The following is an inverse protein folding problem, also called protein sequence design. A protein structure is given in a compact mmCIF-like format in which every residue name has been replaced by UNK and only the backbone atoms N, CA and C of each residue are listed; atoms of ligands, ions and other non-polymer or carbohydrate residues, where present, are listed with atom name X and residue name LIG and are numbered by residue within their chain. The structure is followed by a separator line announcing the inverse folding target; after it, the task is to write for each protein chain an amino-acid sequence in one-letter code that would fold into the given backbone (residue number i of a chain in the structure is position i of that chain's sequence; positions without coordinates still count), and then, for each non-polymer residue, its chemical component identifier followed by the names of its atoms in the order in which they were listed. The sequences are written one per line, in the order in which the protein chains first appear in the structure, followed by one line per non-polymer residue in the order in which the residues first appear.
data_IF_779259727105
#
_entry.id   IF_779259727105
#
_cell.length_a   1.000
_cell.length_b   1.000
_cell.length_c   1.000
_cell.angle_alpha   90.00
_cell.angle_beta   90.00
_cell.angle_gamma   90.00
#
_symmetry.space_group_name_H-M   'P 1'
#
loop_
_entity.id
_entity.type
_entity.pdbx_description
1 polymer ?
#
# COMPACT_ATOMS: atom_id res chain seq x y z
N UNK A 1 -15.76 6.92 6.38
CA UNK A 1 -13.99 6.49 7.81
C UNK A 1 -14.41 5.29 7.88
N UNK A 2 -13.53 4.13 7.20
CA UNK A 2 -13.34 2.78 7.71
C UNK A 2 -12.91 2.95 9.02
N UNK A 3 -13.26 1.81 9.78
CA UNK A 3 -12.96 1.84 11.38
C UNK A 3 -12.20 0.81 10.70
N UNK A 4 -10.68 1.17 10.81
CA UNK A 4 -9.60 -0.05 10.48
C UNK A 4 -9.02 -0.36 12.21
N UNK A 5 -9.80 -1.36 12.45
CA UNK A 5 -9.10 -1.99 13.72
C UNK A 5 -7.54 -2.45 14.18
N UNK A 6 -6.67 -2.64 13.17
CA UNK A 6 -5.18 -2.68 12.75
C UNK A 6 -4.60 -1.60 12.66
N UNK A 7 -3.96 -1.58 13.49
CA UNK A 7 -3.11 -0.74 13.65
C UNK A 7 -1.16 -1.79 13.36
N UNK A 8 -0.62 -0.98 12.26
CA UNK A 8 0.67 -1.32 11.99
C UNK A 8 1.68 -0.94 12.89
N UNK A 9 2.84 -1.60 13.05
CA UNK A 9 3.92 -1.65 13.87
C UNK A 9 4.66 -1.08 12.85
N UNK A 10 5.94 -1.01 13.55
CA UNK A 10 7.30 -0.39 13.14
C UNK A 10 6.69 1.11 11.80
N UNK A 11 7.78 0.49 11.15
CA UNK A 11 7.80 1.43 9.86
C UNK A 11 6.97 0.96 8.67
N UNK A 12 5.50 0.01 9.01
CA UNK A 12 5.04 -0.78 8.40
C UNK A 12 2.93 0.30 7.86
N UNK A 13 3.03 0.12 6.72
CA UNK A 13 2.13 0.80 6.10
C UNK A 13 0.70 0.27 6.06
N UNK A 14 -0.29 -0.11 6.13
CA UNK A 14 -1.57 -0.53 5.59
C UNK A 14 -1.99 0.03 4.32
N UNK A 15 -2.32 -0.48 3.05
CA UNK A 15 -2.76 -0.24 2.30
C UNK A 15 -4.00 -1.05 1.40
N UNK A 16 -4.84 0.03 0.83
CA UNK A 16 -5.69 -0.88 0.40
C UNK A 16 -5.44 -0.62 -1.29
N UNK A 17 -5.20 -1.67 -1.87
CA UNK A 17 -4.97 -1.68 -3.34
C UNK A 17 -6.28 -0.81 -4.32
N UNK A 18 -5.74 0.10 -5.08
CA UNK A 18 -6.44 0.31 -6.16
C UNK A 18 -6.27 -0.77 -7.26
N UNK A 19 -7.42 -0.97 -7.74
CA UNK A 19 -7.76 -1.93 -8.77
C UNK A 19 -7.01 -1.04 -10.05
N UNK A 20 -6.18 -1.59 -10.78
CA UNK A 20 -5.31 -1.13 -11.65
C UNK A 20 -6.13 -1.16 -13.10
N UNK A 21 -5.82 -0.49 -13.96
CA UNK A 21 -7.03 -0.05 -15.02
C UNK A 21 -6.99 -1.22 -15.90
N UNK A 22 -8.33 -1.99 -15.79
CA UNK A 22 -8.40 -2.97 -16.79
C UNK A 22 -8.54 -3.12 -18.09
N UNK A 23 -8.72 -1.73 -18.67
CA UNK A 23 -8.79 -1.53 -19.92
C UNK A 23 -7.33 -0.66 -20.27
N UNK A 24 -6.53 -1.57 -21.11
CA UNK A 24 -5.23 -0.73 -21.74
C UNK A 24 -5.93 0.49 -22.94
N UNK A 25 -5.09 1.48 -22.86
CA UNK A 25 -5.56 2.35 -23.72
C UNK A 25 -6.45 2.37 -25.47
N UNK A 26 -5.73 1.17 -25.81
CA UNK A 26 -6.21 0.54 -26.82
C UNK A 26 -8.11 -0.33 -26.93
N UNK A 27 -8.59 -0.34 -25.41
CA UNK A 27 -9.59 -0.40 -25.19
C UNK A 27 -9.67 -1.96 -25.31
N UNK A 28 -8.80 -3.04 -25.27
CA UNK A 28 -8.28 -4.11 -24.75
C UNK A 28 -8.45 -4.75 -23.73
N UNK A 29 -9.47 -5.62 -23.46
CA UNK A 29 -9.74 -6.27 -21.79
C UNK A 29 -8.59 -7.45 -21.73
N UNK A 30 -7.87 -6.98 -20.84
CA UNK A 30 -6.84 -7.89 -20.21
C UNK A 30 -7.55 -9.44 -20.02
N UNK A 31 -7.56 -10.90 -20.24
CA UNK A 31 -7.42 -12.00 -19.36
C UNK A 31 -7.47 -11.60 -18.08
N UNK A 32 -8.06 -12.28 -17.46
CA UNK A 32 -7.80 -12.26 -15.63
C UNK A 32 -6.33 -13.01 -15.42
N UNK A 33 -6.09 -13.96 -16.01
CA UNK A 33 -4.25 -14.32 -16.13
C UNK A 33 -3.64 -13.09 -16.51
N UNK A 34 -3.81 -12.34 -17.36
CA UNK A 34 -2.69 -11.09 -17.45
C UNK A 34 -2.78 -9.74 -16.44
N UNK A 35 -3.61 -9.74 -15.36
CA UNK A 35 -3.80 -9.14 -14.58
C UNK A 35 -2.52 -8.47 -13.87
N UNK A 36 -1.83 -7.54 -14.31
CA UNK A 36 -1.02 -7.09 -13.41
C UNK A 36 -0.69 -6.68 -11.97
N UNK A 37 -0.77 -7.37 -10.74
CA UNK A 37 -0.36 -7.16 -9.72
C UNK A 37 -0.49 -5.52 -9.30
N UNK A 38 -1.64 -4.62 -8.84
CA UNK A 38 -1.68 -3.68 -8.49
C UNK A 38 -0.76 -2.84 -7.34
N UNK A 39 -0.31 -1.84 -7.94
CA UNK A 39 1.16 -1.06 -7.75
C UNK A 39 0.76 0.35 -6.87
N UNK A 40 -0.59 0.42 -7.15
CA UNK A 40 -1.13 1.77 -7.11
C UNK A 40 -1.90 1.51 -6.08
N UNK A 41 -2.24 2.19 -4.65
CA UNK A 41 -3.23 2.17 -3.47
C UNK A 41 -3.47 3.25 -2.93
N UNK A 42 -4.23 2.95 -1.73
CA UNK A 42 -5.07 4.22 -1.12
C UNK A 42 -4.32 4.18 0.35
N UNK A 43 -3.27 4.71 0.95
CA UNK A 43 -3.24 4.23 2.19
C UNK A 43 -4.03 4.84 3.29
N UNK A 44 -4.46 3.68 4.73
CA UNK A 44 -5.68 3.79 5.00
C UNK A 44 -5.01 3.39 7.00
N UNK A 45 -3.73 3.08 6.81
CA UNK A 45 -3.46 3.05 8.52
C UNK A 45 -2.05 3.27 8.18
N UNK A 46 -0.97 3.75 9.28
CA UNK A 46 0.31 4.05 9.27
C UNK A 46 0.72 3.21 10.30
N UNK A 47 1.91 2.99 10.69
CA UNK A 47 2.39 2.42 12.11
C UNK A 47 3.57 3.82 12.39
N UNK A 48 3.87 3.84 13.69
CA UNK A 48 4.34 4.91 14.73
C UNK A 48 5.91 5.34 13.96
N UNK A 49 6.40 4.35 13.22
CA UNK A 49 7.52 4.57 12.34
C UNK A 49 8.70 3.56 12.94
N UNK A 50 9.91 3.49 13.10
CA UNK A 50 11.12 2.75 12.95
C UNK A 50 12.05 3.79 13.29
N UNK A 51 12.83 2.89 14.49
CA UNK A 51 14.18 3.66 15.15
C UNK A 51 15.03 3.05 14.24
N UNK A 52 16.41 4.54 13.74
CA UNK A 52 17.51 3.95 13.33
C UNK A 52 18.85 3.41 14.32
N UNK A 53 20.02 3.13 13.86
CA UNK A 53 20.79 2.39 14.55
C UNK A 53 21.49 2.90 15.70
N UNK A 54 21.26 4.25 15.37
CA UNK A 54 21.79 5.61 16.81
C UNK A 54 20.76 5.83 17.78
N UNK A 55 19.45 5.11 17.21
CA UNK A 55 18.52 5.38 18.40
C UNK A 55 17.50 6.96 18.11
N UNK A 56 17.40 7.11 17.00
CA UNK A 56 16.75 8.30 16.18
C UNK A 56 15.47 7.94 15.41
N UNK A 57 14.27 8.42 15.74
CA UNK A 57 13.22 8.19 15.21
C UNK A 57 13.29 8.49 13.63
N UNK A 58 12.75 7.42 12.69
CA UNK A 58 12.71 7.71 11.57
C UNK A 58 10.89 7.91 10.95
N UNK A 59 10.83 8.88 11.22
CA UNK A 59 9.59 9.40 10.58
C UNK A 59 9.15 8.72 9.18
N UNK A 60 7.49 8.20 9.47
CA UNK A 60 6.52 8.21 8.32
C UNK A 60 6.41 9.48 7.96
N UNK A 61 6.62 9.36 6.28
CA UNK A 61 6.81 10.33 5.42
C UNK A 61 4.81 10.61 4.66
N UNK A 62 3.93 9.07 4.37
CA UNK A 62 2.76 8.89 4.00
C UNK A 62 2.10 9.40 5.07
N UNK A 63 1.10 9.70 4.79
CA UNK A 63 -0.36 9.72 5.44
C UNK A 63 -1.62 9.01 5.46
N UNK A 64 -2.59 8.76 5.99
CA UNK A 64 -3.63 7.82 5.95
C UNK A 64 -5.24 8.82 4.85
N UNK A 65 -5.42 8.35 3.82
CA UNK A 65 -6.26 8.86 2.43
C UNK A 65 -4.66 8.99 1.18
N UNK A 66 -3.65 9.13 2.10
CA UNK A 66 -2.88 9.26 0.61
C UNK A 66 -3.03 8.08 -0.46
N UNK A 67 -2.91 8.61 -1.67
CA UNK A 67 -2.84 7.60 -3.10
C UNK A 67 -1.44 6.94 -2.91
N UNK A 68 -0.81 6.30 -3.10
CA UNK A 68 0.68 5.46 -3.39
C UNK A 68 1.00 4.68 -4.00
N UNK A 69 2.36 4.98 -4.64
CA UNK A 69 2.92 3.62 -5.50
C UNK A 69 3.84 2.94 -4.63
N UNK A 70 3.99 1.85 -4.85
CA UNK A 70 4.96 0.55 -4.03
C UNK A 70 5.30 -0.14 -4.65
N UNK A 71 5.78 -0.88 -4.87
CA UNK A 71 6.73 -2.07 -4.81
C UNK A 71 5.89 -3.23 -5.53
N UNK A 72 5.78 -4.00 -6.55
CA UNK A 72 4.58 -4.92 -6.54
C UNK A 72 5.35 -6.26 -6.08
N UNK A 73 6.67 -6.31 -5.60
CA UNK A 73 7.11 -7.47 -5.02
C UNK A 73 7.83 -6.67 -3.67
N UNK A 74 7.00 -6.95 -2.23
CA UNK A 74 7.59 -6.18 -1.19
C UNK A 74 6.70 -5.90 -0.10
N UNK A 75 5.63 -6.60 -0.12
CA UNK A 75 4.68 -6.61 0.97
C UNK A 75 4.13 -8.00 1.23
N UNK A 76 3.22 -7.86 2.06
CA UNK A 76 1.91 -9.21 2.66
C UNK A 76 0.88 -8.98 2.38
N UNK A 77 0.50 -9.32 1.31
CA UNK A 77 -1.03 -9.66 1.67
C UNK A 77 -2.16 -10.23 2.26
N UNK A 78 -3.04 -9.18 2.68
CA UNK A 78 -4.08 -10.05 3.93
C UNK A 78 -4.90 -9.50 3.60
N UNK A 79 -6.54 -10.78 4.12
CA UNK A 79 -7.55 -10.43 3.89
C UNK A 79 -7.92 -9.73 5.58
N UNK A 80 -8.42 -8.69 5.51
CA UNK A 80 -9.36 -8.05 6.61
C UNK A 80 -11.02 -7.85 6.00
N UNK A 81 -11.76 -8.48 7.07
CA UNK A 81 -13.15 -8.47 6.93
C UNK A 81 -13.85 -8.33 4.72
N UNK A 82 -12.79 -9.72 4.49
CA UNK A 82 -13.39 -10.30 3.39
C UNK A 82 -12.59 -8.97 2.32
N UNK A 83 -11.91 -7.76 2.45
CA UNK A 83 -11.32 -6.94 1.11
C UNK A 83 -10.14 -7.47 1.38
N UNK A 84 -9.28 -7.21 0.29
CA UNK A 84 -7.90 -7.87 0.16
C UNK A 84 -7.21 -6.02 0.80
N UNK A 85 -5.49 -6.57 0.86
CA UNK A 85 -5.07 -5.39 1.50
C UNK A 85 -3.43 -5.66 1.51
N UNK A 86 -2.87 -4.81 1.15
CA UNK A 86 -1.09 -5.07 1.10
C UNK A 86 -0.48 -4.28 2.54
N UNK A 87 0.29 -5.10 3.43
CA UNK A 87 1.24 -4.46 4.06
C UNK A 87 2.59 -4.32 3.27
N UNK A 88 3.01 -2.86 3.55
CA UNK A 88 4.11 -2.53 3.12
C UNK A 88 4.99 -2.00 4.17
N UNK A 89 6.21 -2.06 4.06
CA UNK A 89 7.20 -1.09 5.04
C UNK A 89 7.37 0.05 4.04
N UNK A 90 7.66 1.51 4.35
CA UNK A 90 7.92 2.32 4.45
C UNK A 90 8.69 2.42 3.42
N UNK A 91 9.46 2.22 3.20
CA UNK A 91 11.18 1.79 2.19
C UNK A 91 10.43 1.67 0.65
N UNK A 92 9.13 0.70 0.71
CA UNK A 92 8.75 -0.25 -0.19
C UNK A 92 7.72 0.55 -1.16
N UNK A 93 7.19 2.26 -0.42
CA UNK A 93 6.64 2.99 -1.16
C UNK A 93 7.23 4.11 -1.94
N UNK A 94 7.04 4.26 -3.31
CA UNK A 94 8.09 4.80 -4.44
C UNK A 94 7.64 5.66 -4.75
N UNK A 95 6.78 6.17 -4.48
CA UNK A 95 5.90 7.41 -5.16
C UNK A 95 4.67 7.77 -4.14
N UNK A 96 4.32 9.46 -3.94
CA UNK A 96 2.90 9.68 -3.29
C UNK A 96 2.19 10.42 -4.43
N UNK A 97 1.10 9.88 -5.67
CA UNK A 97 0.23 9.79 -6.14
C UNK A 97 -0.63 11.54 -5.94
N UNK A 98 -0.51 12.19 -7.00
CA UNK A 98 -1.26 12.98 -6.92
C UNK A 98 -2.34 13.36 -7.87
#
# INVERSE_FOLDING_TARGET
MVKITYTPLFDNVLIKPLEGEEKLPSGIVLPDSAKEKPQIGLVMAVGPGSTDDKGNPVKIVVKVGQKVMYKKWGGNEVKIDGEEWTIVEQKDILAIVN
#
